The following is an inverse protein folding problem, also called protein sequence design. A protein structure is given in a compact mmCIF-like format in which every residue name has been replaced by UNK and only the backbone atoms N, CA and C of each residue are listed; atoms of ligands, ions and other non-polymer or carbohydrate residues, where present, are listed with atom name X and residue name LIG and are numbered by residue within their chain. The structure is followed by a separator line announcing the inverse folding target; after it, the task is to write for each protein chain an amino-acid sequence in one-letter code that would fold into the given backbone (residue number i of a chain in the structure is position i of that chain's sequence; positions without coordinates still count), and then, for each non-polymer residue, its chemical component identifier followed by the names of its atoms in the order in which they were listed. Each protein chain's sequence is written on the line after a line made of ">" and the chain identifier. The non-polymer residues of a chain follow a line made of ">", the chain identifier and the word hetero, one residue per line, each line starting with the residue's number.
data_IF_632025446663
#
_entry.id   IF_632025446663
#
_cell.length_a   1.000
_cell.length_b   1.000
_cell.length_c   1.000
_cell.angle_alpha   90.00
_cell.angle_beta   90.00
_cell.angle_gamma   90.00
#
_symmetry.space_group_name_H-M   'P 1'
#
loop_
_entity.id
_entity.type
_entity.pdbx_description
1 polymer ?
#
# COMPACT_ATOMS: atom_id res chain seq x y z
N UNK A 1 10.24 18.47 -38.67
CA UNK A 1 10.36 16.90 -38.43
C UNK A 1 11.15 16.41 -37.33
N UNK A 2 12.52 16.21 -36.96
CA UNK A 2 13.10 15.52 -36.11
C UNK A 2 13.02 16.06 -34.38
N UNK A 3 12.40 17.27 -33.97
CA UNK A 3 11.83 17.69 -32.62
C UNK A 3 10.38 17.05 -32.54
N UNK A 4 9.67 17.03 -33.44
CA UNK A 4 8.09 16.57 -33.70
C UNK A 4 8.21 14.98 -33.05
N UNK A 5 9.04 14.10 -34.05
CA UNK A 5 9.52 12.43 -33.24
C UNK A 5 9.67 12.10 -31.86
N UNK A 6 10.54 13.51 -31.23
CA UNK A 6 11.03 13.29 -30.53
C UNK A 6 9.97 13.41 -29.24
N UNK A 7 9.17 14.53 -29.71
CA UNK A 7 8.03 14.92 -28.24
C UNK A 7 7.23 13.60 -28.51
N UNK A 8 6.66 13.02 -29.21
CA UNK A 8 5.82 11.94 -29.63
C UNK A 8 6.43 10.57 -29.28
N UNK A 9 7.64 10.28 -28.96
CA UNK A 9 8.33 9.42 -28.01
C UNK A 9 8.72 9.52 -26.77
N UNK A 10 8.34 10.83 -26.82
CA UNK A 10 8.54 11.35 -25.20
C UNK A 10 7.21 10.99 -24.30
N UNK A 11 6.20 11.16 -24.70
CA UNK A 11 4.70 11.56 -24.50
C UNK A 11 4.26 9.93 -24.15
N UNK A 12 5.11 8.91 -25.27
CA UNK A 12 4.63 7.30 -25.27
C UNK A 12 5.55 6.80 -24.15
N UNK A 13 6.52 7.28 -23.80
CA UNK A 13 7.21 7.08 -23.02
C UNK A 13 6.89 7.24 -21.65
N UNK A 14 6.45 8.59 -21.42
CA UNK A 14 5.20 8.85 -20.37
C UNK A 14 4.44 8.28 -19.79
N UNK A 15 3.40 8.05 -20.83
CA UNK A 15 2.10 7.40 -20.46
C UNK A 15 2.68 5.61 -20.26
N UNK A 16 3.24 4.91 -21.04
CA UNK A 16 3.74 3.84 -20.38
C UNK A 16 4.31 3.69 -19.48
N UNK A 17 5.14 4.80 -18.62
CA UNK A 17 5.45 4.36 -17.66
C UNK A 17 4.49 4.73 -16.28
N UNK A 18 3.65 5.60 -16.61
CA UNK A 18 2.32 5.88 -15.90
C UNK A 18 1.50 4.58 -15.55
N UNK A 19 1.48 4.08 -16.77
CA UNK A 19 0.91 2.57 -16.59
C UNK A 19 1.21 1.61 -15.75
N UNK A 20 2.68 1.41 -16.18
CA UNK A 20 3.62 0.53 -14.89
C UNK A 20 3.55 0.70 -13.31
N UNK A 21 4.01 2.19 -13.13
CA UNK A 21 3.76 2.65 -11.55
C UNK A 21 2.46 2.08 -10.80
N UNK A 22 1.35 2.84 -11.87
CA UNK A 22 -0.10 2.76 -11.18
C UNK A 22 -0.27 1.36 -10.93
N UNK A 23 -0.06 0.26 -12.14
CA UNK A 23 -1.05 -0.71 -11.85
C UNK A 23 -0.03 -1.66 -10.86
N UNK A 24 1.38 -1.60 -10.61
CA UNK A 24 2.08 -2.14 -9.73
C UNK A 24 2.24 -1.46 -8.36
N UNK A 25 1.81 -0.41 -8.21
CA UNK A 25 1.17 0.16 -6.40
C UNK A 25 -0.07 -0.55 -6.13
N UNK A 26 -1.00 -0.83 -7.09
CA UNK A 26 -2.30 -1.78 -6.83
C UNK A 26 -2.06 -3.10 -6.77
N UNK A 27 -1.32 -3.39 -7.37
CA UNK A 27 -0.77 -4.87 -7.24
C UNK A 27 -0.03 -5.58 -6.23
N UNK A 28 0.22 -4.71 -5.41
CA UNK A 28 1.58 -4.94 -4.48
C UNK A 28 0.37 -5.21 -2.79
N UNK A 29 -0.46 -4.20 -3.02
CA UNK A 29 -1.54 -3.81 -1.94
C UNK A 29 -2.29 -4.91 -1.60
N UNK A 30 -3.04 -5.53 -3.20
CA UNK A 30 -3.83 -5.90 -3.36
C UNK A 30 -3.48 -7.77 -3.25
N UNK A 31 -2.14 -8.07 -3.19
CA UNK A 31 -1.24 -8.96 -2.98
C UNK A 31 -1.17 -9.24 -1.54
N UNK A 32 -0.81 -8.25 -0.78
CA UNK A 32 -0.36 -8.33 0.68
C UNK A 32 -1.98 -8.40 1.17
N UNK A 33 -3.06 -8.10 0.81
CA UNK A 33 -4.46 -8.01 1.55
C UNK A 33 -4.86 -9.01 1.51
N UNK A 34 -4.41 -10.14 -0.29
CA UNK A 34 -4.72 -11.82 -0.09
C UNK A 34 -3.71 -12.55 0.68
N UNK A 35 -2.72 -12.76 1.40
CA UNK A 35 -1.87 -13.15 2.43
C UNK A 35 -2.44 -12.74 3.85
N UNK A 36 -2.97 -11.50 4.19
CA UNK A 36 -3.84 -10.88 5.08
C UNK A 36 -5.31 -11.74 5.33
N UNK A 37 -5.69 -12.01 4.14
CA UNK A 37 -7.05 -12.61 4.62
C UNK A 37 -7.02 -14.07 4.42
N UNK A 38 -5.74 -14.67 3.93
CA UNK A 38 -5.38 -16.26 4.15
C UNK A 38 -4.76 -16.06 5.41
N UNK A 39 -4.88 -15.53 6.79
CA UNK A 39 -3.96 -15.02 8.01
C UNK A 39 -2.63 -15.86 7.81
N UNK A 40 -2.10 -15.49 6.85
CA UNK A 40 -0.57 -16.12 6.35
C UNK A 40 0.13 -14.37 6.80
N UNK A 41 0.26 -14.04 8.06
CA UNK A 41 0.41 -12.84 8.39
C UNK A 41 1.80 -12.10 8.82
N UNK A 42 2.36 -13.43 8.60
CA UNK A 42 4.17 -12.92 7.91
C UNK A 42 4.32 -12.26 6.82
N UNK A 43 3.91 -13.43 5.70
CA UNK A 43 4.35 -12.67 4.80
C UNK A 43 3.21 -11.08 4.04
N UNK A 44 2.06 -10.96 4.47
CA UNK A 44 1.22 -10.04 4.67
C UNK A 44 2.10 -8.55 5.32
N UNK A 45 2.61 -9.22 6.87
CA UNK A 45 3.76 -7.59 7.01
C UNK A 45 4.96 -7.60 6.30
N UNK A 46 5.23 -8.48 5.57
CA UNK A 46 6.70 -8.36 4.88
C UNK A 46 6.49 -7.16 3.35
N UNK A 47 5.81 -7.52 2.68
CA UNK A 47 4.61 -6.58 1.94
C UNK A 47 4.14 -5.48 2.56
N UNK A 48 3.45 -5.26 3.35
CA UNK A 48 2.61 -4.22 3.78
C UNK A 48 4.38 -3.03 4.52
N UNK A 49 4.92 -3.92 4.53
CA UNK A 49 5.94 -3.03 5.14
C UNK A 49 7.10 -2.41 3.88
N UNK A 50 7.37 -3.31 3.13
CA UNK A 50 7.67 -2.70 2.08
C UNK A 50 6.33 -1.71 1.00
N UNK A 51 5.24 -1.66 1.24
CA UNK A 51 4.20 -0.79 0.56
C UNK A 51 4.63 1.01 1.35
N UNK A 52 4.73 0.45 2.90
CA UNK A 52 4.83 1.82 3.68
C UNK A 52 5.89 2.60 3.16
N UNK A 53 7.19 2.22 2.86
CA UNK A 53 8.42 2.49 2.38
C UNK A 53 7.95 3.36 1.02
N UNK A 54 6.94 2.94 0.28
CA UNK A 54 7.04 3.85 -1.22
C UNK A 54 5.67 4.73 -0.88
N UNK A 55 4.62 4.45 0.00
CA UNK A 55 3.03 5.15 -0.08
C UNK A 55 2.58 5.29 1.11
N UNK A 56 2.88 5.62 2.11
CA UNK A 56 2.50 5.54 3.64
C UNK A 56 0.41 5.85 3.21
N UNK A 57 -0.21 4.44 3.87
CA UNK A 57 -1.65 5.14 3.85
C UNK A 57 -2.19 4.51 4.70
N UNK A 58 -3.17 5.23 5.91
CA UNK A 58 -4.15 4.79 6.87
C UNK A 58 -4.04 3.45 7.08
N UNK A 59 -4.79 2.88 5.36
CA UNK A 59 -4.93 1.54 5.63
C UNK A 59 -4.10 0.27 5.48
N UNK A 60 -2.78 0.82 5.21
CA UNK A 60 -1.75 -0.04 5.07
C UNK A 60 -1.35 0.11 6.17
N UNK A 61 -1.08 0.97 7.16
CA UNK A 61 -0.81 0.96 8.58
C UNK A 61 -1.56 0.35 9.27
N UNK A 62 -2.33 0.35 9.58
CA UNK A 62 -3.96 -0.61 10.38
C UNK A 62 -3.48 -1.94 9.77
N UNK A 63 -3.79 -2.48 8.63
CA UNK A 63 -3.53 -3.72 8.33
C UNK A 63 -1.73 -4.53 8.66
N UNK A 64 -0.86 -3.93 8.63
CA UNK A 64 0.10 -3.97 9.08
C UNK A 64 0.51 -4.08 10.53
N UNK A 65 -0.16 -3.11 11.22
CA UNK A 65 -0.37 -2.76 13.08
C UNK A 65 -1.12 -4.45 13.44
N UNK A 66 -2.26 -4.72 12.63
CA UNK A 66 -2.64 -5.50 12.42
C UNK A 66 -2.54 -6.93 12.55
N UNK A 67 -1.86 -7.30 11.22
CA UNK A 67 -0.85 -8.41 11.03
C UNK A 67 0.07 -8.63 12.14
N UNK A 68 0.93 -7.66 12.74
CA UNK A 68 1.84 -7.76 13.46
C UNK A 68 1.38 -8.12 14.68
N UNK A 69 -0.14 -7.56 15.48
CA UNK A 69 -0.84 -8.20 16.31
C UNK A 69 -1.18 -9.62 16.45
N UNK A 70 -1.36 -10.08 15.25
CA UNK A 70 -1.84 -11.27 15.02
C UNK A 70 -0.41 -12.35 15.44
N UNK A 71 0.48 -11.74 15.09
CA UNK A 71 1.53 -12.39 15.32
C UNK A 71 2.24 -12.43 17.02
N UNK A 72 1.60 -11.82 17.36
CA UNK A 72 1.67 -11.11 19.07
C UNK A 72 3.12 -10.33 19.45
N UNK A 73 3.37 -9.37 17.95
CA UNK A 73 4.27 -8.38 18.13
C UNK A 73 3.27 -6.95 18.59
N UNK A 74 3.03 -6.95 19.97
CA UNK A 74 1.75 -6.13 20.67
C UNK A 74 2.65 -4.26 20.46
N UNK A 75 3.78 -4.42 20.71
CA UNK A 75 4.50 -3.15 20.77
C UNK A 75 4.70 -2.74 19.33
N UNK A 76 5.31 -3.21 18.25
CA UNK A 76 5.14 -2.95 16.83
C UNK A 76 3.81 -2.75 16.48
N UNK A 77 2.99 -3.30 16.59
CA UNK A 77 1.47 -3.26 16.20
C UNK A 77 0.82 -1.67 16.78
N UNK A 78 1.06 -1.32 17.87
CA UNK A 78 0.95 -0.49 18.38
C UNK A 78 1.22 0.92 17.92
N UNK A 79 2.48 0.85 17.77
CA UNK A 79 3.05 1.89 16.55
C UNK A 79 2.38 1.81 15.19
N UNK A 80 1.99 0.93 14.59
CA UNK A 80 1.80 1.16 13.73
C UNK A 80 0.14 1.72 13.22
N UNK A 81 -0.94 1.13 14.52
CA UNK A 81 -2.31 1.81 14.65
C UNK A 81 -2.13 3.41 14.72
N UNK A 82 -1.24 4.05 15.48
CA UNK A 82 -0.77 5.44 16.03
C UNK A 82 -0.48 6.01 14.41
N UNK A 83 0.22 5.50 13.67
CA UNK A 83 0.70 6.14 12.51
C UNK A 83 -0.53 6.38 11.66
N UNK A 84 -1.64 4.84 11.44
CA UNK A 84 -2.82 5.15 10.85
C UNK A 84 -3.57 6.06 11.06
N UNK A 85 -3.56 6.55 12.34
CA UNK A 85 -4.26 7.88 12.90
C UNK A 85 -3.66 9.27 13.07
N UNK A 86 -2.32 9.17 13.14
CA UNK A 86 -1.43 10.16 12.75
C UNK A 86 -1.58 10.73 11.70
N UNK A 87 -1.83 10.13 10.32
CA UNK A 87 -2.24 10.07 9.10
C UNK A 87 -3.33 10.58 8.98
N UNK A 88 -4.06 9.95 8.92
CA UNK A 88 -5.88 10.30 9.43
C UNK A 88 -6.71 9.90 10.36
N UNK A 89 -6.62 10.91 11.31
CA UNK A 89 -7.34 11.63 12.29
C UNK A 89 -8.89 10.62 12.41
N UNK A 90 -9.54 10.87 11.61
CA UNK A 90 -11.22 10.34 11.18
C UNK A 90 -10.96 8.89 10.78
N UNK A 91 -9.92 8.52 10.59
CA UNK A 91 -9.56 6.73 10.16
C UNK A 91 -10.44 5.98 10.36
N UNK A 92 -11.38 5.42 9.66
CA UNK A 92 -12.28 4.16 9.90
C UNK A 92 -12.20 3.30 8.78
N UNK A 93 -12.43 1.67 9.41
CA UNK A 93 -12.26 0.65 8.88
C UNK A 93 -13.20 0.65 7.48
N UNK A 94 -14.60 1.18 8.25
CA UNK A 94 -15.98 1.45 6.85
C UNK A 94 -15.10 2.79 5.86
N UNK A 95 -14.68 3.82 6.18
CA UNK A 95 -14.43 4.92 5.29
C UNK A 95 -13.34 3.73 4.67
N UNK A 96 -12.17 2.97 4.86
CA UNK A 96 -11.43 2.31 4.58
C UNK A 96 -11.89 1.57 3.23
N UNK A 97 -12.88 1.23 3.56
CA UNK A 97 -13.75 -0.18 2.78
C UNK A 97 -13.26 -1.53 3.03
N UNK A 98 -12.72 -1.45 4.31
CA UNK A 98 -11.91 -3.05 5.03
C UNK A 98 -13.15 -3.76 5.69
N UNK A 99 -14.42 -3.14 5.91
CA UNK A 99 -15.69 -3.76 6.53
C UNK A 99 -16.69 -3.24 5.81
N UNK A 100 -18.00 -3.26 5.89
CA UNK A 100 -18.93 -3.49 4.66
C UNK A 100 -19.68 -2.73 5.67
#
# INVERSE_FOLDING_TARGET
>A
MKKLIFVVLMVFTLSAVYDTTFAAENSEFAEALKYYNSKKFKEAVELFKKQEQKNPTPSGYYLLGYSLYKLGKFEEANEYFKEAYLLDPEFSLKKAGLIK
#
